data_IF_294112643991
#
_entry.id   IF_294112643991
#
_cell.length_a   1.000
_cell.length_b   1.000
_cell.length_c   1.000
_cell.angle_alpha   90.00
_cell.angle_beta   90.00
_cell.angle_gamma   90.00
#
_symmetry.space_group_name_H-M   'P 1'
#
loop_
_entity.id
_entity.type
_entity.pdbx_description
1 polymer ?
#
# COMPACT_ATOMS: atom_id res chain seq x y z
N UNK A 1 -4.26 -11.53 -8.32
CA UNK A 1 -5.42 -10.85 -8.25
C UNK A 1 -6.58 -11.58 -7.50
N UNK A 2 -7.55 -10.80 -6.02
CA UNK A 2 -8.11 -11.64 -5.08
C UNK A 2 -7.68 -12.82 -4.46
N UNK A 3 -5.53 -12.69 -4.13
CA UNK A 3 -5.18 -13.32 -3.71
C UNK A 3 -5.69 -13.84 -1.65
N UNK A 4 -6.75 -12.42 -1.39
CA UNK A 4 -6.80 -12.68 0.00
C UNK A 4 -8.74 -11.90 0.42
N UNK A 5 -9.18 -11.88 0.80
CA UNK A 5 -10.42 -10.88 1.34
C UNK A 5 -10.36 -9.60 1.95
N UNK A 6 -10.97 -9.06 1.55
CA UNK A 6 -10.86 -7.62 2.57
C UNK A 6 -10.94 -7.92 3.74
N UNK A 7 -12.02 -8.84 4.42
CA UNK A 7 -12.73 -8.98 5.44
C UNK A 7 -11.24 -9.35 6.27
N UNK A 8 -10.82 -10.53 5.57
CA UNK A 8 -9.18 -10.86 6.35
C UNK A 8 -8.15 -9.85 6.97
N UNK A 9 -7.98 -9.16 5.88
CA UNK A 9 -7.56 -8.09 6.24
C UNK A 9 -7.56 -6.94 7.19
N UNK A 10 -9.33 -6.37 7.31
CA UNK A 10 -9.97 -5.66 8.39
C UNK A 10 -9.81 -6.47 9.61
N UNK A 11 -9.96 -7.97 9.38
CA UNK A 11 -9.79 -8.57 10.42
C UNK A 11 -7.91 -8.49 11.71
N UNK A 12 -7.17 -8.40 10.30
CA UNK A 12 -5.71 -8.07 10.82
C UNK A 12 -5.63 -6.90 11.46
N UNK A 13 -6.05 -5.87 10.68
CA UNK A 13 -6.05 -4.48 11.34
C UNK A 13 -6.42 -4.22 12.45
N UNK A 14 -7.66 -4.84 12.64
CA UNK A 14 -8.48 -4.99 14.39
C UNK A 14 -7.81 -5.74 15.20
N UNK A 15 -7.07 -6.77 14.79
CA UNK A 15 -6.51 -7.66 15.54
C UNK A 15 -5.19 -7.58 16.25
N UNK A 16 -4.33 -6.99 15.43
CA UNK A 16 -3.17 -6.88 15.34
C UNK A 16 -2.48 -6.57 17.00
N UNK A 17 -1.39 -7.24 17.33
CA UNK A 17 -0.87 -6.68 19.07
C UNK A 17 -0.58 -5.06 19.01
N UNK A 18 -0.97 -4.51 19.88
CA UNK A 18 -0.88 -3.41 20.25
C UNK A 18 0.20 -2.66 19.84
N UNK A 19 1.35 -3.27 20.20
CA UNK A 19 3.01 -3.20 20.06
C UNK A 19 3.77 -2.98 18.54
N UNK A 20 2.69 -3.69 17.11
CA UNK A 20 2.81 -3.84 16.00
C UNK A 20 2.53 -3.09 15.44
N UNK A 21 3.71 -2.02 14.53
CA UNK A 21 3.06 -1.64 13.02
C UNK A 21 2.39 -2.02 11.65
N UNK A 22 1.21 -1.77 11.64
CA UNK A 22 1.22 -2.53 10.16
C UNK A 22 1.58 -1.42 9.46
N UNK A 23 2.37 -1.98 7.96
CA UNK A 23 2.35 -1.18 6.92
C UNK A 23 1.76 -1.21 5.73
N UNK A 24 0.50 -1.68 5.04
CA UNK A 24 0.09 -1.35 3.87
C UNK A 24 0.15 -0.81 3.06
N UNK A 25 1.12 -1.34 1.82
CA UNK A 25 1.65 -0.40 0.20
C UNK A 25 0.82 -1.05 -0.95
N UNK A 26 0.32 -0.32 -1.82
CA UNK A 26 -0.17 -0.83 -2.77
C UNK A 26 -0.82 0.47 -3.35
N UNK A 27 -1.61 0.30 -4.77
CA UNK A 27 -2.71 1.43 -5.23
C UNK A 27 -3.76 0.72 -5.32
N UNK A 28 -4.95 1.41 -5.27
CA UNK A 28 -6.48 2.19 -5.23
C UNK A 28 -6.53 0.79 -3.88
N UNK A 29 -5.94 1.55 -3.10
CA UNK A 29 -6.68 0.73 -1.26
C UNK A 29 -8.07 1.01 -1.10
N UNK A 30 -8.50 0.03 -0.74
CA UNK A 30 -9.97 0.16 -0.15
C UNK A 30 -10.00 0.94 0.30
N UNK A 31 -11.63 1.55 0.42
CA UNK A 31 -12.01 2.79 1.56
C UNK A 31 -12.05 2.44 2.84
N UNK A 32 -13.02 1.29 2.70
CA UNK A 32 -13.18 0.71 4.23
C UNK A 32 -11.53 0.30 5.06
N UNK A 33 -10.48 0.44 4.30
CA UNK A 33 -9.03 0.40 4.96
C UNK A 33 -8.33 1.76 5.08
N UNK A 34 -8.59 2.74 4.43
CA UNK A 34 -8.38 4.12 4.66
C UNK A 34 -8.84 4.64 6.09
N UNK A 35 -10.25 4.05 5.95
CA UNK A 35 -11.15 4.74 6.91
C UNK A 35 -10.88 4.39 8.15
N UNK A 36 -10.26 3.36 8.54
CA UNK A 36 -9.89 2.58 9.72
C UNK A 36 -8.51 2.70 10.14
N UNK A 37 -7.27 3.40 9.29
CA UNK A 37 -6.40 3.28 9.12
C UNK A 37 -6.15 4.43 10.22
N UNK A 38 -4.73 4.73 11.12
CA UNK A 38 -4.30 5.76 12.02
C UNK A 38 -3.90 6.93 10.61
N UNK A 39 -2.84 6.58 9.89
CA UNK A 39 -2.26 7.28 8.75
C UNK A 39 -2.38 6.95 7.23
N UNK A 40 -2.69 7.58 6.37
CA UNK A 40 -2.17 7.24 5.38
C UNK A 40 -1.90 8.32 4.45
N UNK A 41 -1.30 7.56 3.20
CA UNK A 41 -0.43 8.57 2.90
C UNK A 41 -0.74 8.39 0.64
N UNK A 42 -1.01 9.36 -0.14
CA UNK A 42 -1.18 9.26 -0.87
C UNK A 42 0.17 9.38 -2.34
N UNK A 43 0.69 8.68 -2.54
CA UNK A 43 1.38 8.69 -3.18
C UNK A 43 1.03 9.13 -4.79
N UNK A 44 1.39 10.39 -5.39
CA UNK A 44 0.77 10.90 -6.86
C UNK A 44 1.97 10.75 -7.56
N UNK A 45 1.77 10.34 -8.97
CA UNK A 45 2.63 10.22 -9.70
C UNK A 45 2.66 11.59 -10.78
N UNK A 46 3.25 12.34 -10.23
CA UNK A 46 3.29 13.87 -10.82
C UNK A 46 4.00 13.22 -12.27
N UNK A 47 5.26 12.90 -12.22
CA UNK A 47 6.63 12.86 -13.36
C UNK A 47 7.37 11.68 -12.74
N UNK A 48 7.90 10.32 -13.71
CA UNK A 48 8.27 9.30 -13.22
C UNK A 48 9.39 9.07 -14.83
N UNK A 49 10.67 8.63 -14.68
CA UNK A 49 11.40 8.54 -15.56
C UNK A 49 11.43 7.37 -16.53
N UNK A 50 10.29 6.72 -16.00
CA UNK A 50 9.95 5.71 -17.10
C UNK A 50 8.88 6.38 -17.84
N UNK A 51 8.20 7.04 -17.71
CA UNK A 51 7.07 7.97 -19.36
C UNK A 51 8.42 8.81 -19.95
N UNK A 52 9.62 9.05 -20.01
CA UNK A 52 10.35 8.88 -20.85
C UNK A 52 11.41 8.05 -21.13
N UNK A 53 11.04 6.76 -20.92
CA UNK A 53 12.08 5.44 -21.76
C UNK A 53 12.98 4.93 -20.86
N UNK A 54 13.12 5.55 -19.52
CA UNK A 54 14.12 5.14 -18.20
C UNK A 54 13.92 3.92 -18.19
N UNK A 55 14.28 2.56 -18.43
CA UNK A 55 14.64 1.18 -18.01
C UNK A 55 14.93 1.49 -16.52
N UNK A 56 14.38 -0.38 -16.07
CA UNK A 56 14.85 -0.29 -14.66
C UNK A 56 15.73 0.43 -14.26
N UNK A 57 16.29 0.46 -14.04
CA UNK A 57 17.73 0.40 -12.29
C UNK A 57 18.01 -0.34 -10.96
N UNK A 58 18.95 -1.19 -10.96
CA UNK A 58 19.25 -2.01 -9.71
C UNK A 58 19.48 -0.90 -8.79
N UNK A 59 19.14 -1.38 -7.59
CA UNK A 59 19.66 -0.46 -6.19
C UNK A 59 18.34 0.91 -6.45
N UNK A 60 17.30 1.01 -7.34
CA UNK A 60 16.65 2.03 -7.70
C UNK A 60 14.84 1.76 -7.59
N UNK A 61 14.77 0.94 -8.49
CA UNK A 61 13.11 0.22 -9.03
C UNK A 61 13.54 -1.15 -8.62
N UNK A 62 14.43 -1.96 -8.75
CA UNK A 62 14.34 -3.09 -7.78
C UNK A 62 15.44 -3.41 -7.10
#
# INVERSE_FOLDING_TARGET
FKLVSLEDVLGLIRNKPAHVELVLTGRYADKKIVEIADLVTEMLDIKHPFREGVQIREGIDY
#
